data_IF_794461572696
#
_entry.id   IF_794461572696
#
_cell.length_a   1.000
_cell.length_b   1.000
_cell.length_c   1.000
_cell.angle_alpha   90.00
_cell.angle_beta   90.00
_cell.angle_gamma   90.00
#
_symmetry.space_group_name_H-M   'P 1'
#
loop_
_entity.id
_entity.type
_entity.pdbx_description
1 polymer ?
#
# COMPACT_ATOMS: atom_id res chain seq x y z
N UNK A 1 -6.79 -21.17 5.23
CA UNK A 1 -5.81 -20.08 4.49
C UNK A 1 -6.51 -19.15 3.57
N UNK A 2 -6.50 -17.91 3.65
CA UNK A 2 -6.54 -17.17 2.87
C UNK A 2 -5.93 -16.59 1.72
N UNK A 3 -6.53 -15.94 0.66
CA UNK A 3 -5.61 -16.29 -1.03
C UNK A 3 -4.29 -15.43 -0.83
N UNK A 4 -4.29 -14.67 0.14
CA UNK A 4 -2.57 -14.04 0.58
C UNK A 4 -1.56 -14.90 0.77
N UNK A 5 -2.19 -15.86 1.90
CA UNK A 5 -1.41 -17.44 2.28
C UNK A 5 -0.85 -18.28 1.62
N UNK A 6 -1.00 -18.44 0.88
CA UNK A 6 -1.00 -19.37 -0.25
C UNK A 6 0.74 -19.40 -1.12
N UNK A 7 1.01 -18.13 -1.09
CA UNK A 7 2.31 -18.42 -1.94
C UNK A 7 3.39 -18.14 -0.83
N UNK A 8 4.67 -18.82 -0.94
CA UNK A 8 5.94 -18.25 -0.49
C UNK A 8 6.17 -16.72 -0.33
N UNK A 9 6.47 -16.37 0.68
CA UNK A 9 7.28 -14.39 0.59
C UNK A 9 8.61 -14.08 0.10
N UNK A 10 8.18 -13.34 -0.73
CA UNK A 10 9.17 -12.87 -1.64
C UNK A 10 10.31 -11.15 -1.06
N UNK A 11 9.36 -11.11 0.36
CA UNK A 11 10.26 -10.14 0.69
C UNK A 11 10.26 -10.81 2.58
N UNK A 12 11.37 -9.68 3.12
CA UNK A 12 11.50 -9.81 4.73
C UNK A 12 10.44 -9.30 5.49
N UNK A 13 9.33 -8.50 4.98
CA UNK A 13 8.20 -8.17 6.00
C UNK A 13 7.12 -9.12 6.07
N UNK A 14 6.37 -9.35 6.93
CA UNK A 14 5.08 -9.99 6.93
C UNK A 14 4.14 -9.13 6.20
N UNK A 15 3.46 -10.27 5.41
CA UNK A 15 1.85 -9.52 4.88
C UNK A 15 0.87 -8.41 5.44
N UNK A 16 1.32 -8.16 6.64
CA UNK A 16 0.78 -6.56 7.14
C UNK A 16 1.91 -6.51 8.29
N UNK A 17 2.56 -5.91 8.22
CA UNK A 17 3.88 -5.46 8.89
C UNK A 17 3.23 -3.80 9.47
N UNK A 18 3.81 -3.90 10.95
CA UNK A 18 3.32 -2.51 11.58
C UNK A 18 4.99 -1.22 11.68
N UNK A 19 4.65 -0.68 10.87
CA UNK A 19 5.89 0.84 11.21
C UNK A 19 6.05 1.53 12.22
N UNK A 20 7.22 2.23 12.78
CA UNK A 20 7.82 2.73 13.71
C UNK A 20 6.87 3.74 14.50
N UNK A 21 7.10 3.39 15.57
CA UNK A 21 5.90 4.16 16.74
C UNK A 21 6.57 5.67 16.71
N UNK A 22 6.27 6.51 17.31
CA UNK A 22 4.42 6.84 17.83
C UNK A 22 3.18 6.63 16.99
N UNK A 23 3.46 7.20 15.51
CA UNK A 23 2.89 7.26 14.38
C UNK A 23 2.93 6.26 13.62
N UNK A 24 3.46 5.15 14.09
CA UNK A 24 3.22 3.95 12.94
C UNK A 24 2.20 3.57 11.93
N UNK A 25 2.23 3.19 10.82
CA UNK A 25 1.20 2.68 9.67
C UNK A 25 1.41 1.35 9.44
N UNK A 26 0.32 0.50 9.02
CA UNK A 26 0.21 -0.71 8.58
C UNK A 26 0.59 -1.11 7.35
N UNK A 27 1.20 -1.27 7.05
CA UNK A 27 1.69 -1.54 5.78
C UNK A 27 1.47 -2.93 4.86
N UNK A 28 0.81 -3.23 4.24
CA UNK A 28 0.14 -3.90 2.94
C UNK A 28 1.51 -4.82 2.06
N UNK A 29 1.62 -5.63 2.23
CA UNK A 29 2.16 -6.45 1.04
C UNK A 29 0.95 -7.70 0.72
N UNK A 30 0.34 -7.21 -0.32
CA UNK A 30 -0.17 -8.64 -1.32
C UNK A 30 0.54 -9.71 -1.24
N UNK A 31 0.40 -10.72 -0.83
CA UNK A 31 1.18 -12.47 -1.45
C UNK A 31 2.37 -12.01 -0.69
N UNK A 32 2.88 -11.27 0.01
CA UNK A 32 4.51 -11.32 0.96
C UNK A 32 5.21 -10.46 0.31
N UNK A 33 4.84 -9.98 -1.31
CA UNK A 33 5.66 -9.27 -2.21
C UNK A 33 6.50 -8.15 -1.23
N UNK A 34 7.76 -7.74 -2.08
CA UNK A 34 8.82 -7.51 -1.12
C UNK A 34 8.51 -5.65 -1.06
N UNK A 35 7.92 -5.32 -1.97
CA UNK A 35 7.36 -3.61 -1.90
C UNK A 35 5.91 -3.46 -1.75
N UNK A 36 5.25 -2.62 -0.96
CA UNK A 36 4.19 -2.16 -0.45
C UNK A 36 3.21 -1.43 -1.58
N UNK A 37 1.88 -1.43 -1.98
CA UNK A 37 1.31 -0.44 -2.68
C UNK A 37 0.99 0.55 -1.97
N UNK A 38 0.49 0.52 -0.67
CA UNK A 38 -0.20 1.39 0.19
C UNK A 38 -0.16 0.93 1.57
N UNK A 39 -0.06 1.61 2.51
CA UNK A 39 -0.08 1.98 4.15
C UNK A 39 -1.82 2.21 4.80
N UNK A 40 -1.91 1.37 5.82
CA UNK A 40 -2.71 2.48 6.85
C UNK A 40 -2.40 3.28 7.57
N UNK A 41 -2.95 4.12 8.19
CA UNK A 41 -2.82 4.33 9.92
C UNK A 41 -4.26 5.10 10.28
N UNK A 42 -3.98 5.80 11.30
CA UNK A 42 -5.21 6.45 12.42
C UNK A 42 -4.63 7.53 12.76
N UNK A 43 -5.40 8.56 12.63
CA UNK A 43 -5.35 9.45 12.41
C UNK A 43 -6.80 10.60 12.91
N UNK A 44 -7.07 10.95 14.57
CA UNK A 44 -8.12 11.69 14.96
C UNK A 44 -9.56 10.46 14.76
N UNK A 45 -9.20 9.49 14.95
CA UNK A 45 -10.29 8.11 15.35
C UNK A 45 -10.72 7.99 13.75
N UNK A 46 -9.56 8.58 12.64
CA UNK A 46 -10.40 7.84 11.29
C UNK A 46 -8.93 7.11 10.63
N UNK A 47 -9.47 6.23 10.08
CA UNK A 47 -8.92 5.25 9.55
C UNK A 47 -8.34 5.93 7.97
N UNK A 48 -7.04 6.39 7.67
CA UNK A 48 -6.43 6.50 6.68
C UNK A 48 -6.01 5.53 5.68
N UNK A 49 -5.58 5.84 4.48
CA UNK A 49 -4.83 5.19 3.40
C UNK A 49 -3.93 5.81 2.73
N UNK A 50 -2.98 5.58 2.82
CA UNK A 50 -1.53 6.70 1.46
C UNK A 50 -1.07 5.73 0.89
N UNK A 51 -0.74 5.91 -0.18
CA UNK A 51 0.34 5.34 -1.64
C UNK A 51 1.98 5.24 -0.56
N UNK A 52 2.46 4.32 -1.81
CA UNK A 52 4.05 3.84 -0.78
C UNK A 52 5.17 4.70 -1.98
N UNK A 53 4.28 5.56 -3.13
CA UNK A 53 5.09 5.78 -4.18
C UNK A 53 6.17 7.04 -3.57
N UNK A 54 6.13 7.88 -2.62
CA UNK A 54 6.93 8.52 -1.63
C UNK A 54 7.84 7.75 -0.68
N UNK A 55 7.55 6.60 -0.07
CA UNK A 55 8.08 5.76 0.58
C UNK A 55 9.88 5.67 0.55
N UNK A 56 10.60 5.45 1.41
CA UNK A 56 11.83 5.20 1.72
C UNK A 56 11.91 3.70 1.08
N UNK A 57 11.73 3.26 -0.35
CA UNK A 57 11.51 2.20 -1.13
C UNK A 57 12.61 2.30 -1.96
N UNK A 58 13.24 1.11 -1.97
CA UNK A 58 13.64 0.84 -3.76
C UNK A 58 12.81 1.21 -4.64
N UNK A 59 11.88 0.95 -4.51
CA UNK A 59 10.84 0.84 -5.73
C UNK A 59 10.25 2.44 -5.81
N UNK A 60 10.28 3.64 -5.19
CA UNK A 60 9.85 5.02 -4.74
C UNK A 60 9.83 6.06 -6.13
N UNK A 61 9.13 6.23 -6.61
CA UNK A 61 8.66 6.74 -7.50
C UNK A 61 8.86 5.98 -8.61
N UNK A 62 8.25 4.81 -9.01
CA UNK A 62 7.77 3.52 -9.89
C UNK A 62 6.51 4.10 -10.57
N UNK A 63 6.38 4.00 -12.16
CA UNK A 63 5.07 4.28 -12.43
C UNK A 63 3.96 3.95 -12.53
N UNK A 64 4.62 2.23 -11.84
CA UNK A 64 3.64 0.97 -11.46
C UNK A 64 2.34 1.53 -10.29
N UNK A 65 2.86 2.99 -9.47
CA UNK A 65 1.97 3.36 -8.33
C UNK A 65 1.13 4.17 -9.11
N UNK A 66 0.77 4.27 -10.57
CA UNK A 66 -0.12 5.29 -10.81
C UNK A 66 -1.38 5.02 -10.61
N UNK A 67 -1.83 3.63 -10.81
CA UNK A 67 -3.29 3.07 -10.51
C UNK A 67 -3.85 3.30 -9.27
N UNK A 68 -2.80 3.33 -7.77
CA UNK A 68 -3.32 3.76 -6.81
C UNK A 68 -3.42 4.97 -6.37
N UNK A 69 -2.88 5.72 -7.30
CA UNK A 69 -2.60 7.68 -6.94
C UNK A 69 -3.78 7.32 -7.83
N UNK A 70 -4.18 7.24 -8.62
CA UNK A 70 -5.65 7.67 -8.89
C UNK A 70 -6.96 7.30 -7.90
N UNK A 71 -6.64 5.81 -7.59
CA UNK A 71 -7.77 5.33 -6.76
C UNK A 71 -8.20 6.70 -5.66
N UNK A 72 -7.08 6.94 -5.09
CA UNK A 72 -6.68 8.34 -4.07
C UNK A 72 -6.91 9.90 -4.53
N UNK A 73 -7.06 9.91 -5.67
CA UNK A 73 -7.50 11.20 -6.16
C UNK A 73 -5.69 12.19 -6.20
N UNK A 74 -5.18 11.21 -6.58
CA UNK A 74 -3.85 11.89 -6.59
C UNK A 74 -2.71 11.56 -7.75
N UNK A 75 -2.03 12.03 -8.10
CA UNK A 75 -0.88 11.67 -9.40
C UNK A 75 0.62 11.13 -8.37
N UNK A 76 1.16 10.27 -9.23
CA UNK A 76 2.60 9.10 -8.19
C UNK A 76 3.53 10.18 -8.00
N UNK A 77 3.65 11.25 -9.45
CA UNK A 77 4.80 12.08 -9.16
C UNK A 77 4.78 13.28 -8.09
N UNK A 78 3.39 13.69 -7.59
CA UNK A 78 2.94 14.12 -6.38
C UNK A 78 3.50 13.60 -4.72
N UNK A 79 3.08 14.29 -3.97
CA UNK A 79 3.01 13.88 -2.34
C UNK A 79 2.08 12.80 -2.62
N UNK A 80 2.52 11.41 -1.75
CA UNK A 80 1.42 10.35 -1.13
C UNK A 80 0.49 11.44 0.02
N UNK A 81 -0.37 11.83 -0.20
CA UNK A 81 -1.12 11.98 1.05
C UNK A 81 -1.95 10.86 1.56
N UNK A 82 -1.99 11.34 2.91
CA UNK A 82 -2.79 10.60 3.47
C UNK A 82 -4.52 10.44 3.31
N UNK A 83 -5.71 9.84 2.77
CA UNK A 83 -6.61 10.66 2.57
C UNK A 83 -8.02 9.54 3.26
N UNK A 84 -8.93 9.55 3.64
CA UNK A 84 -10.20 9.27 4.94
C UNK A 84 -10.29 7.66 3.93
N UNK A 85 -10.51 6.62 4.22
CA UNK A 85 -11.02 5.37 3.66
C UNK A 85 -12.63 5.45 2.79
N UNK A 86 -13.08 6.18 3.90
CA UNK A 86 -14.34 6.62 3.83
C UNK A 86 -14.70 6.47 2.13
N UNK A 87 -15.72 6.17 1.82
CA UNK A 87 -16.22 6.40 0.41
C UNK A 87 -14.98 5.58 -0.85
N UNK A 88 -14.02 4.31 -0.10
CA UNK A 88 -13.73 3.96 -0.90
C UNK A 88 -14.15 2.86 -1.10
N UNK A 89 -14.18 1.82 -2.24
CA UNK A 89 -14.46 0.59 -1.95
C UNK A 89 -13.43 -0.82 -1.67
N UNK A 90 -13.49 -1.19 -0.41
CA UNK A 90 -12.65 -2.35 -0.19
C UNK A 90 -11.97 -3.17 -1.47
N UNK A 91 -12.60 -3.92 -2.01
CA UNK A 91 -12.47 -4.90 -3.15
C UNK A 91 -11.82 -4.05 -3.85
N UNK A 92 -12.10 -3.16 -4.64
CA UNK A 92 -11.55 -1.73 -5.43
C UNK A 92 -10.24 -2.12 -5.02
N UNK A 93 -9.91 -1.20 -3.88
CA UNK A 93 -8.84 -0.74 -2.79
C UNK A 93 -7.84 -2.44 -3.50
N UNK A 94 -8.41 -3.70 -2.89
CA UNK A 94 -7.62 -4.50 -2.80
C UNK A 94 -7.07 -5.22 -4.38
N UNK A 95 -7.83 -4.69 -4.95
CA UNK A 95 -7.35 -4.90 -6.38
C UNK A 95 -6.77 -4.40 -6.90
N UNK A 96 -6.62 -3.23 -7.24
CA UNK A 96 -6.34 -2.33 -7.29
C UNK A 96 -4.33 -2.44 -6.50
N UNK A 97 -4.51 -2.92 -5.48
CA UNK A 97 -3.27 -2.92 -4.67
C UNK A 97 -2.19 -3.95 -4.98
N UNK A 98 -3.21 -4.97 -5.77
CA UNK A 98 -2.76 -6.37 -5.93
C UNK A 98 -1.74 -6.16 -7.41
N UNK A 99 -2.26 -5.35 -8.45
CA UNK A 99 -2.07 -4.86 -9.42
C UNK A 99 -0.49 -4.41 -9.27
N UNK A 100 -0.63 -2.84 -8.74
CA UNK A 100 0.11 -1.80 -8.40
C UNK A 100 1.33 -2.82 -7.69
N UNK A 101 1.40 -3.86 -6.80
CA UNK A 101 2.13 -4.85 -6.39
C UNK A 101 3.19 -5.46 -7.14
N UNK A 102 2.15 -6.07 -8.07
CA UNK A 102 2.83 -6.75 -8.69
C UNK A 102 4.07 -6.20 -10.25
N UNK A 103 3.13 -5.07 -10.25
CA UNK A 103 3.57 -3.77 -10.87
C UNK A 103 5.35 -3.62 -10.56
N UNK A 104 5.27 -3.46 -9.08
CA UNK A 104 6.51 -2.08 -8.51
C UNK A 104 7.69 -3.56 -8.01
N UNK A 105 7.01 -4.50 -7.91
CA UNK A 105 7.92 -5.91 -7.48
C UNK A 105 8.72 -6.65 -9.03
N UNK A 106 8.35 -6.17 -9.89
CA UNK A 106 8.82 -6.93 -11.11
C UNK A 106 10.88 -6.39 -11.13
#
# INVERSE_FOLDING_TARGET
MDANGQRPREGTHARLTFGKKPGGALFVYPFGRRFPPFKFSVKNGQLLVAGCWKGNFKAAGHRGFGEIASLLGQNESGPAKAVPVTGLDPDELWAVGDRVSRAVNQ
#
